data_IF_703210314623
#
_entry.id   IF_703210314623
#
_cell.length_a   1.000
_cell.length_b   1.000
_cell.length_c   1.000
_cell.angle_alpha   90.00
_cell.angle_beta   90.00
_cell.angle_gamma   90.00
#
_symmetry.space_group_name_H-M   'P 1'
#
loop_
_entity.id
_entity.type
_entity.pdbx_description
1 polymer ?
#
# COMPACT_ATOMS: atom_id res chain seq x y z
N UNK A 1 -2.28 1.53 -21.93
CA UNK A 1 -1.88 1.07 -20.53
C UNK A 1 -1.75 -0.32 -20.39
N UNK A 2 -0.67 -0.70 -19.82
CA UNK A 2 -0.27 -2.13 -19.75
C UNK A 2 -0.92 -3.22 -18.55
N UNK A 3 -1.69 -4.21 -18.87
CA UNK A 3 -2.26 -5.25 -17.93
C UNK A 3 -1.86 -4.71 -16.58
N UNK A 4 -0.26 -5.49 -16.55
CA UNK A 4 0.29 -5.07 -15.49
C UNK A 4 0.69 -4.20 -14.92
N UNK A 5 0.54 -2.94 -15.65
CA UNK A 5 0.17 -1.65 -14.65
C UNK A 5 -1.08 -1.74 -14.09
N UNK A 6 -2.08 -1.59 -14.75
CA UNK A 6 -3.21 -1.81 -14.29
C UNK A 6 -3.42 -3.00 -12.70
N UNK A 7 -2.78 -4.15 -12.86
CA UNK A 7 -2.85 -5.04 -11.88
C UNK A 7 -2.03 -4.67 -10.58
N UNK A 8 -0.99 -3.90 -11.06
CA UNK A 8 -0.09 -2.86 -9.61
C UNK A 8 -1.18 -2.09 -9.09
N UNK A 9 -1.87 -1.13 -10.07
CA UNK A 9 -2.74 -0.05 -9.27
C UNK A 9 -3.59 -0.30 -8.57
N UNK A 10 -4.57 -1.92 -8.83
CA UNK A 10 -5.63 -2.58 -7.97
C UNK A 10 -4.53 -3.40 -6.82
N UNK A 11 -3.55 -3.71 -6.87
CA UNK A 11 -3.22 -4.38 -5.89
C UNK A 11 -2.56 -3.31 -4.92
N UNK A 12 -2.36 -2.08 -5.18
CA UNK A 12 -2.27 -0.68 -4.49
C UNK A 12 -3.52 -0.63 -4.09
N UNK A 13 -4.37 0.22 -4.30
CA UNK A 13 -5.66 0.53 -3.67
C UNK A 13 -5.87 -0.62 -2.61
N UNK A 14 -5.90 -1.95 -3.07
CA UNK A 14 -6.48 -2.95 -1.93
C UNK A 14 -5.52 -2.88 -0.37
N UNK A 15 -4.08 -2.28 -0.90
CA UNK A 15 -3.13 -2.27 0.38
C UNK A 15 -3.22 -0.79 1.06
N UNK A 16 -3.95 -0.27 0.68
CA UNK A 16 -4.42 1.11 1.18
C UNK A 16 -5.65 1.06 2.14
N UNK A 17 -6.41 -0.19 1.65
CA UNK A 17 -7.79 -0.31 2.59
C UNK A 17 -7.44 -0.98 3.61
N UNK A 18 -6.51 -1.51 3.51
CA UNK A 18 -5.89 -2.75 4.42
C UNK A 18 -5.09 -1.63 6.07
N UNK A 19 -4.29 -0.86 5.19
CA UNK A 19 -3.83 -0.48 5.96
C UNK A 19 -4.80 0.86 6.67
N UNK A 20 -5.47 1.41 6.39
CA UNK A 20 -6.55 2.31 6.69
C UNK A 20 -7.05 1.14 7.77
N UNK A 21 -7.52 0.66 7.70
CA UNK A 21 -8.28 -0.53 8.61
C UNK A 21 -7.37 -0.58 9.80
N UNK A 22 -6.39 -0.75 9.98
CA UNK A 22 -5.35 -0.12 10.69
C UNK A 22 -4.73 1.00 11.72
N UNK A 23 -5.34 1.93 10.98
CA UNK A 23 -5.04 3.01 11.29
C UNK A 23 -6.56 3.76 12.61
N UNK A 24 -7.30 3.18 11.53
CA UNK A 24 -8.87 3.36 13.00
C UNK A 24 -8.55 2.73 13.93
N UNK A 25 -7.66 1.32 14.52
CA UNK A 25 -7.77 0.92 15.02
C UNK A 25 -6.37 1.86 15.94
N UNK A 26 -5.42 1.92 15.44
CA UNK A 26 -4.45 3.05 16.00
C UNK A 26 -4.85 4.38 16.73
N UNK A 27 -5.93 5.07 16.18
CA UNK A 27 -6.70 5.97 16.03
C UNK A 27 -7.56 6.29 17.44
N UNK A 28 -8.20 4.60 17.82
CA UNK A 28 -9.07 4.57 18.90
C UNK A 28 -8.72 4.74 20.12
N UNK A 29 -9.18 4.33 21.24
CA UNK A 29 -8.59 4.04 22.69
C UNK A 29 -7.81 3.53 22.80
N UNK A 30 -6.73 3.54 23.70
CA UNK A 30 -5.40 2.79 23.93
C UNK A 30 -6.15 1.22 23.97
N UNK A 31 -5.38 0.63 23.51
CA UNK A 31 -5.30 -0.91 24.10
C UNK A 31 -4.05 -1.62 23.79
N UNK A 32 -3.76 -1.83 24.68
CA UNK A 32 -1.83 -2.22 24.34
C UNK A 32 -1.87 -3.26 23.12
N UNK A 33 -2.43 -4.64 23.24
CA UNK A 33 -2.22 -5.74 22.48
C UNK A 33 -2.88 -5.17 21.30
N UNK A 34 -4.16 -4.90 21.09
CA UNK A 34 -4.10 -4.57 19.56
C UNK A 34 -3.50 -3.05 19.19
N UNK A 35 -3.05 -2.53 19.60
CA UNK A 35 -2.21 -1.08 18.88
C UNK A 35 -0.75 -1.66 18.57
N UNK A 36 0.00 -2.58 19.46
CA UNK A 36 0.81 -3.19 19.09
C UNK A 36 1.33 -4.19 17.58
N UNK A 37 0.01 -4.97 17.75
CA UNK A 37 -0.15 -5.60 15.86
C UNK A 37 -0.74 -4.52 15.52
N UNK A 38 -1.69 -3.61 15.54
CA UNK A 38 -1.74 -3.02 14.02
C UNK A 38 -0.82 -2.18 14.01
N UNK A 39 0.29 -1.18 14.57
CA UNK A 39 1.38 -0.78 14.42
C UNK A 39 2.37 -1.47 13.34
N UNK A 40 2.69 -2.68 14.26
CA UNK A 40 3.44 -4.00 12.90
C UNK A 40 2.83 -3.72 11.51
N UNK A 41 1.32 -4.12 11.61
CA UNK A 41 0.76 -4.59 10.49
C UNK A 41 0.69 -3.10 9.60
N UNK A 42 0.63 -1.98 9.95
CA UNK A 42 0.26 -0.41 9.53
C UNK A 42 2.00 -0.68 8.95
N UNK A 43 3.18 -0.85 9.90
CA UNK A 43 4.30 -0.64 9.14
C UNK A 43 4.84 -1.66 7.55
N UNK A 44 4.35 -2.41 7.93
CA UNK A 44 4.88 -3.81 6.69
C UNK A 44 3.73 -3.54 5.74
N UNK A 45 2.12 -3.35 5.70
CA UNK A 45 1.65 -2.60 4.32
C UNK A 45 1.72 -1.29 3.84
N UNK A 46 2.54 -0.24 4.68
CA UNK A 46 3.31 0.79 4.26
C UNK A 46 4.63 0.36 3.39
N UNK A 47 4.96 -0.31 3.91
CA UNK A 47 6.69 -1.02 2.86
C UNK A 47 5.96 -1.06 2.01
N UNK A 48 4.70 -2.15 1.69
CA UNK A 48 4.44 -2.74 0.47
C UNK A 48 3.99 -1.85 -0.72
N UNK A 49 3.10 -0.81 0.49
CA UNK A 49 2.53 0.19 -0.65
C UNK A 49 3.62 1.22 -1.49
N UNK A 50 4.80 1.29 -0.32
CA UNK A 50 5.78 2.04 -1.55
C UNK A 50 6.63 1.44 -1.95
N UNK A 51 6.71 -0.16 -2.11
CA UNK A 51 7.27 -1.25 -2.88
C UNK A 51 5.97 -0.55 -4.32
N UNK A 52 5.13 -0.92 -4.32
CA UNK A 52 4.01 -1.05 -5.23
C UNK A 52 4.13 0.51 -6.07
N UNK A 53 4.47 1.58 -5.18
CA UNK A 53 4.19 3.32 -5.45
C UNK A 53 5.82 2.95 -7.00
N UNK A 54 6.64 2.83 -6.35
CA UNK A 54 7.81 2.57 -6.94
C UNK A 54 8.05 1.65 -8.18
N UNK A 55 7.25 0.46 -8.20
CA UNK A 55 6.82 -0.72 -9.35
C UNK A 55 6.00 0.14 -10.55
N UNK A 56 5.13 1.44 -9.85
CA UNK A 56 4.10 1.65 -10.75
C UNK A 56 4.52 2.87 -11.78
N UNK A 57 5.58 3.60 -10.87
CA UNK A 57 6.31 4.27 -11.30
C UNK A 57 7.39 3.84 -12.49
N UNK A 58 8.00 3.02 -12.21
CA UNK A 58 8.72 2.49 -13.60
C UNK A 58 7.93 2.22 -14.62
N UNK A 59 6.91 1.21 -14.19
CA UNK A 59 6.21 1.11 -15.86
C UNK A 59 5.16 2.36 -16.39
N UNK A 60 5.22 3.07 -15.48
CA UNK A 60 4.84 4.34 -16.16
C UNK A 60 5.69 5.21 -16.83
N UNK A 61 7.18 5.09 -16.80
CA UNK A 61 8.61 5.31 -17.08
C UNK A 61 8.98 4.25 -18.33
N UNK A 62 8.47 3.28 -18.51
CA UNK A 62 9.32 2.67 -19.35
C UNK A 62 7.96 2.94 -20.60
N UNK A 63 6.09 2.96 -20.13
CA UNK A 63 5.42 3.22 -20.98
C UNK A 63 5.58 4.65 -21.89
N UNK A 64 6.23 5.80 -21.33
CA UNK A 64 6.45 7.22 -21.92
C UNK A 64 7.56 6.92 -23.22
N UNK A 65 8.64 5.79 -22.64
CA UNK A 65 9.68 5.73 -23.51
C UNK A 65 9.45 4.75 -25.16
N UNK A 66 8.39 4.17 -24.72
CA UNK A 66 8.07 3.10 -25.63
C UNK A 66 7.20 3.78 -26.88
N UNK A 67 6.24 4.90 -26.65
CA UNK A 67 5.71 5.99 -27.37
C UNK A 67 6.40 7.14 -28.04
#
# INVERSE_FOLDING_TARGET
>A
MSERLETLKKARERMVEDRDAHAKVLAAPFDRDKAERARTKFTEIQTLIDALDRAISGEESVSKRAE
#
